data_IF_748246335165
#
_entry.id   IF_748246335165
#
_cell.length_a   1.000
_cell.length_b   1.000
_cell.length_c   1.000
_cell.angle_alpha   90.00
_cell.angle_beta   90.00
_cell.angle_gamma   90.00
#
_symmetry.space_group_name_H-M   'P 1'
#
loop_
_entity.id
_entity.type
_entity.pdbx_description
1 polymer ?
#
# COMPACT_ATOMS: atom_id res chain seq x y z
N UNK A 1 10.55 8.95 -6.00
CA UNK A 1 9.93 8.34 -5.07
C UNK A 1 10.29 8.63 -3.60
N UNK A 2 9.18 9.26 -2.56
CA UNK A 2 10.04 9.25 -1.69
C UNK A 2 9.85 7.96 -0.28
N UNK A 3 9.91 7.71 0.48
CA UNK A 3 9.85 6.31 1.14
C UNK A 3 10.15 6.93 2.32
N UNK A 4 9.31 6.87 3.61
CA UNK A 4 9.64 6.94 4.79
C UNK A 4 9.11 6.06 5.85
N UNK A 5 9.81 6.02 6.65
CA UNK A 5 9.20 4.68 7.87
C UNK A 5 10.06 5.19 9.38
N UNK A 6 8.82 5.50 10.33
CA UNK A 6 9.08 5.82 11.52
C UNK A 6 8.62 4.69 12.40
N UNK A 7 9.41 4.42 13.41
CA UNK A 7 9.09 3.76 14.63
C UNK A 7 8.45 4.57 15.55
N UNK A 8 8.93 5.59 15.93
CA UNK A 8 8.18 6.19 17.20
C UNK A 8 7.51 7.99 16.42
N UNK A 9 6.03 7.70 16.49
CA UNK A 9 5.54 8.60 15.49
C UNK A 9 4.43 9.27 16.45
N UNK A 10 4.33 9.81 17.93
CA UNK A 10 3.28 9.71 18.52
C UNK A 10 1.95 10.64 17.69
N UNK A 11 0.68 10.00 17.88
CA UNK A 11 -0.64 10.38 17.08
C UNK A 11 -0.49 9.52 15.51
N UNK A 12 0.29 8.51 15.76
CA UNK A 12 0.14 7.75 14.07
C UNK A 12 0.80 6.26 14.73
N UNK A 13 0.01 5.17 14.76
CA UNK A 13 -0.11 3.94 15.40
C UNK A 13 -0.45 2.78 13.92
N UNK A 14 0.64 2.23 13.61
CA UNK A 14 0.85 1.12 12.51
C UNK A 14 0.11 2.02 11.10
N UNK A 15 0.29 3.07 11.02
CA UNK A 15 -0.68 3.62 9.79
C UNK A 15 0.89 3.78 8.75
N UNK A 16 -0.16 3.28 7.68
CA UNK A 16 1.07 3.28 6.45
C UNK A 16 -0.34 4.01 5.38
N UNK A 17 0.92 4.64 4.74
CA UNK A 17 -0.24 5.66 4.14
C UNK A 17 0.40 5.50 2.52
N UNK A 18 -0.01 5.77 1.49
CA UNK A 18 0.41 5.65 0.32
C UNK A 18 -0.48 6.67 -0.69
N UNK A 19 1.01 7.63 -1.27
CA UNK A 19 0.40 8.99 -1.77
C UNK A 19 1.05 8.88 -3.34
N UNK A 20 0.43 9.19 -4.61
CA UNK A 20 1.00 9.11 -5.72
C UNK A 20 0.69 10.15 -6.30
N UNK A 21 1.26 10.94 -6.97
CA UNK A 21 1.39 12.56 -7.65
C UNK A 21 1.50 12.25 -8.93
N UNK A 22 0.83 12.84 -10.12
CA UNK A 22 0.79 12.23 -11.13
C UNK A 22 0.32 13.75 -11.97
N UNK A 23 0.26 13.51 -13.14
CA UNK A 23 0.43 15.15 -13.87
C UNK A 23 -1.09 15.61 -13.92
N UNK A 24 -2.13 14.46 -14.53
CA UNK A 24 -3.25 14.79 -14.51
C UNK A 24 -4.31 14.21 -12.90
N UNK A 25 -3.65 13.86 -12.71
CA UNK A 25 -4.18 13.05 -11.47
C UNK A 25 -3.49 12.78 -9.93
N UNK A 26 -3.95 12.76 -8.67
CA UNK A 26 -3.52 12.08 -7.74
C UNK A 26 -4.29 11.65 -6.29
N UNK A 27 -3.81 10.27 -6.16
CA UNK A 27 -4.46 9.93 -5.38
C UNK A 27 -3.98 9.34 -4.05
N UNK A 28 -4.40 9.18 -2.94
CA UNK A 28 -3.75 8.95 -1.36
C UNK A 28 -5.03 8.27 -0.80
N UNK A 29 -3.87 7.18 -0.02
CA UNK A 29 -4.59 5.98 0.75
C UNK A 29 -4.28 6.22 1.79
N UNK A 30 -4.94 5.50 3.45
CA UNK A 30 -4.44 5.27 4.37
C UNK A 30 -5.00 4.05 4.96
N UNK A 31 -4.20 3.66 6.09
CA UNK A 31 -4.85 2.08 6.71
C UNK A 31 -5.70 2.42 7.27
N UNK A 32 -5.27 3.24 7.85
CA UNK A 32 -6.15 4.06 9.50
C UNK A 32 -7.81 4.15 9.06
N UNK A 33 -7.90 4.58 7.73
CA UNK A 33 -9.43 4.43 6.92
C UNK A 33 -9.40 3.74 5.62
N UNK A 34 -9.20 2.43 6.17
CA UNK A 34 -9.31 1.20 4.71
C UNK A 34 -10.26 1.32 4.16
N UNK A 35 -11.71 1.51 3.78
CA UNK A 35 -12.59 1.60 3.43
C UNK A 35 -12.87 2.99 2.14
N UNK A 36 -11.93 3.88 2.32
CA UNK A 36 -12.16 4.61 1.14
C UNK A 36 -10.47 5.26 1.04
N UNK A 37 -10.58 5.92 -0.73
CA UNK A 37 -9.22 6.26 -0.93
C UNK A 37 -10.01 7.82 -1.27
N UNK A 38 -9.16 8.31 -1.35
CA UNK A 38 -8.92 10.15 -2.34
C UNK A 38 -8.42 10.56 -3.52
N UNK A 39 -8.73 10.72 -4.29
CA UNK A 39 -8.06 11.24 -4.98
C UNK A 39 -8.49 13.01 -5.77
N UNK A 40 -7.83 13.12 -6.53
CA UNK A 40 -8.00 14.88 -7.18
C UNK A 40 -7.94 14.76 -8.61
N UNK A 41 -8.51 15.47 -9.43
CA UNK A 41 -8.17 15.93 -10.89
C UNK A 41 -7.39 17.07 -10.96
N UNK A 42 -6.45 17.41 -12.34
CA UNK A 42 -5.67 18.44 -12.37
C UNK A 42 -6.95 19.65 -12.72
N UNK A 43 -7.55 18.55 -13.83
CA UNK A 43 -8.63 19.58 -14.61
C UNK A 43 -9.63 20.08 -13.85
N UNK A 44 -9.51 21.98 -14.03
CA UNK A 44 -10.78 22.64 -14.20
C UNK A 44 -9.72 24.01 -13.23
N UNK A 45 -10.94 24.76 -12.37
CA UNK A 45 -10.42 25.84 -11.97
C UNK A 45 -9.93 25.87 -10.39
N UNK A 46 -10.73 24.90 -9.87
CA UNK A 46 -10.20 23.87 -8.56
C UNK A 46 -9.83 22.90 -8.44
N UNK A 47 -9.36 22.38 -7.15
CA UNK A 47 -8.61 20.93 -6.94
C UNK A 47 -9.40 21.00 -5.42
N UNK A 48 -10.28 19.84 -5.69
CA UNK A 48 -10.68 19.62 -4.57
C UNK A 48 -10.53 17.80 -4.82
N UNK A 49 -10.09 17.52 -3.23
CA UNK A 49 -10.06 15.88 -2.86
C UNK A 49 -11.46 14.87 -2.99
N UNK A 50 -11.48 14.48 -3.97
CA UNK A 50 -12.57 13.36 -3.43
C UNK A 50 -12.42 12.17 -3.02
N UNK A 51 -13.21 12.08 -1.80
CA UNK A 51 -13.30 11.21 -1.02
C UNK A 51 -14.03 9.94 -2.16
N UNK A 52 -13.46 8.28 -2.17
CA UNK A 52 -14.56 7.32 -2.59
C UNK A 52 -14.08 6.30 -1.94
N UNK A 53 -15.47 6.36 -0.80
CA UNK A 53 -15.50 4.14 -0.33
C UNK A 53 -15.63 3.95 -1.14
N UNK A 54 -14.91 2.31 -0.94
CA UNK A 54 -14.41 1.56 -2.02
C UNK A 54 -15.68 0.67 -0.98
N UNK A 55 -16.54 -0.52 -1.71
CA UNK A 55 -17.84 -1.18 -1.53
C UNK A 55 -16.94 -2.88 -0.73
N UNK A 56 -17.82 -3.51 0.27
CA UNK A 56 -17.64 -4.43 0.84
C UNK A 56 -17.57 -5.66 -0.23
N UNK A 57 -16.69 -5.74 -1.03
CA UNK A 57 -16.41 -6.63 -1.89
C UNK A 57 -15.53 -7.26 -1.85
N UNK A 58 -14.97 -8.22 -0.84
CA UNK A 58 -13.42 -8.73 -1.25
C UNK A 58 -13.62 -9.74 -1.96
N UNK A 59 -12.18 -9.88 -2.57
CA UNK A 59 -12.41 -10.84 -3.74
C UNK A 59 -12.16 -12.07 -3.04
N UNK A 60 -11.88 -12.21 -2.05
CA UNK A 60 -12.23 -13.79 -1.19
C UNK A 60 -13.47 -13.59 -0.03
N UNK A 61 -13.94 -14.64 0.91
CA UNK A 61 -14.89 -14.65 1.54
C UNK A 61 -14.13 -14.26 2.88
N UNK A 62 -14.29 -12.98 4.01
CA UNK A 62 -14.05 -12.89 4.52
C UNK A 62 -14.90 -13.27 6.14
N UNK A 63 -14.29 -13.45 7.08
CA UNK A 63 -15.01 -14.10 8.57
C UNK A 63 -16.08 -13.57 8.53
N UNK A 64 -16.01 -11.89 8.93
CA UNK A 64 -17.39 -11.76 8.80
C UNK A 64 -18.57 -11.31 7.90
N UNK A 65 -18.15 -11.89 6.52
CA UNK A 65 -19.23 -11.52 5.58
C UNK A 65 -19.52 -10.48 4.82
N UNK A 66 -19.04 -9.48 5.07
CA UNK A 66 -19.18 -8.19 4.47
C UNK A 66 -20.28 -7.28 5.35
N UNK A 67 -20.59 -7.93 6.33
CA UNK A 67 -21.65 -7.24 7.27
C UNK A 67 -20.91 -6.01 7.79
N UNK A 68 -19.40 -6.12 8.86
CA UNK A 68 -18.96 -5.48 9.40
C UNK A 68 -17.21 -5.11 8.36
N UNK A 69 -16.73 -3.84 8.65
CA UNK A 69 -15.72 -3.30 7.83
C UNK A 69 -14.67 -4.06 7.71
N UNK A 70 -14.21 -3.96 6.35
CA UNK A 70 -13.28 -4.82 6.13
C UNK A 70 -11.31 -4.00 6.72
N UNK A 71 -10.97 -4.87 7.69
CA UNK A 71 -10.04 -4.68 8.82
C UNK A 71 -8.61 -5.14 8.05
N UNK A 72 -7.43 -4.93 9.19
CA UNK A 72 -6.28 -5.35 8.92
C UNK A 72 -6.14 -6.81 8.87
N UNK A 73 -6.74 -7.33 9.62
CA UNK A 73 -6.88 -8.83 9.71
C UNK A 73 -7.28 -9.42 8.27
N UNK A 74 -8.36 -8.51 7.60
CA UNK A 74 -9.19 -9.07 6.79
C UNK A 74 -7.78 -9.21 5.22
N UNK A 75 -7.38 -8.18 5.50
CA UNK A 75 -5.95 -7.89 4.15
C UNK A 75 -5.41 -8.51 4.83
N UNK A 76 -4.52 -9.28 5.48
CA UNK A 76 -3.92 -10.73 5.64
C UNK A 76 -4.56 -11.54 5.11
N UNK A 77 -6.04 -12.30 5.22
CA UNK A 77 -6.71 -12.95 4.89
C UNK A 77 -6.45 -13.48 3.92
N UNK A 78 -6.91 -11.72 2.92
CA UNK A 78 -6.50 -11.68 1.53
C UNK A 78 -5.44 -12.20 0.88
N UNK A 79 -4.60 -11.82 1.37
CA UNK A 79 -3.26 -11.97 0.65
C UNK A 79 -2.79 -13.23 1.01
N UNK A 80 -3.23 -14.01 2.16
CA UNK A 80 -2.53 -15.51 2.45
C UNK A 80 -3.48 -16.17 1.38
N UNK A 81 -4.66 -16.17 1.06
CA UNK A 81 -6.30 -16.81 -0.19
C UNK A 81 -4.82 -16.37 -1.55
N UNK A 82 -4.58 -15.57 -1.45
CA UNK A 82 -3.58 -15.23 -2.72
C UNK A 82 -3.08 -16.12 -3.28
N UNK A 83 -1.63 -16.00 -2.36
CA UNK A 83 -0.48 -16.82 -1.98
C UNK A 83 -1.17 -18.55 -2.35
N UNK A 84 -1.93 -18.53 -1.38
CA UNK A 84 -2.32 -20.48 -1.77
C UNK A 84 -2.64 -20.60 -2.94
N UNK A 85 -3.77 -19.30 -4.04
CA UNK A 85 -3.87 -19.76 -4.95
C UNK A 85 -2.83 -19.67 -6.08
N UNK A 86 -1.94 -19.43 -5.56
CA UNK A 86 -0.94 -19.14 -6.76
C UNK A 86 0.09 -19.61 -7.22
N UNK A 87 0.13 -20.90 -4.97
CA UNK A 87 0.83 -22.05 -5.33
C UNK A 87 0.31 -22.99 -6.31
N UNK A 88 -1.17 -23.13 -6.22
CA UNK A 88 -2.16 -23.98 -7.19
C UNK A 88 -2.00 -23.67 -8.51
N UNK A 89 -1.10 -22.60 -9.14
CA UNK A 89 -1.36 -22.16 -10.17
C UNK A 89 -2.64 -21.74 -10.96
N UNK A 90 -3.36 -20.69 -9.53
CA UNK A 90 -4.69 -20.13 -10.30
C UNK A 90 -4.25 -18.76 -10.25
N UNK A 91 -4.64 -17.99 -11.26
CA UNK A 91 -4.90 -16.30 -11.67
C UNK A 91 -5.32 -15.82 -10.28
N UNK A 92 -4.69 -14.56 -9.83
CA UNK A 92 -5.53 -13.97 -8.72
C UNK A 92 -5.37 -11.84 -9.24
N UNK A 93 -6.73 -11.52 -8.83
CA UNK A 93 -6.69 -10.43 -9.14
C UNK A 93 -5.68 -9.24 -8.92
N UNK A 94 -5.01 -9.95 -7.57
CA UNK A 94 -3.63 -9.25 -7.23
C UNK A 94 -2.63 -10.05 -6.76
N UNK A 95 -1.74 -9.66 -7.36
CA UNK A 95 -0.30 -10.76 -6.98
C UNK A 95 0.66 -10.74 -6.11
N UNK A 96 0.81 -12.09 -5.43
CA UNK A 96 2.06 -12.04 -4.56
C UNK A 96 3.24 -11.08 -4.55
N UNK A 97 4.00 -10.39 -3.70
CA UNK A 97 5.22 -10.31 -4.07
C UNK A 97 6.43 -11.37 -4.32
N UNK A 98 6.91 -10.94 -5.15
CA UNK A 98 7.99 -11.96 -6.07
C UNK A 98 9.00 -11.75 -4.91
N UNK A 99 9.83 -13.18 -5.78
CA UNK A 99 11.53 -13.17 -4.95
C UNK A 99 12.25 -11.66 -5.22
N UNK A 100 11.96 -11.80 -6.43
CA UNK A 100 12.59 -10.36 -7.12
C UNK A 100 12.11 -9.13 -6.55
N UNK A 101 11.24 -8.66 -6.27
CA UNK A 101 10.64 -7.60 -6.00
C UNK A 101 10.79 -7.60 -4.33
N UNK A 102 10.94 -8.70 -3.86
CA UNK A 102 11.73 -8.79 -2.07
C UNK A 102 13.15 -8.10 -2.01
N UNK A 103 13.77 -8.95 -3.17
CA UNK A 103 15.22 -8.40 -3.32
C UNK A 103 15.65 -7.07 -3.45
N UNK A 104 14.59 -6.45 -4.66
CA UNK A 104 15.00 -5.17 -4.57
C UNK A 104 14.35 -4.11 -3.29
N UNK A 105 13.61 -4.50 -2.73
CA UNK A 105 13.13 -3.85 -1.32
C UNK A 105 14.11 -4.01 -0.33
N UNK A 106 15.22 -5.33 -0.02
CA UNK A 106 15.87 -5.66 0.77
C UNK A 106 17.36 -4.39 0.35
N UNK A 107 17.52 -4.54 -1.07
CA UNK A 107 18.26 -3.63 -1.35
C UNK A 107 18.33 -2.12 -1.06
N UNK A 108 17.09 -1.63 -1.34
CA UNK A 108 16.75 -0.35 -1.04
C UNK A 108 17.37 -0.27 0.49
N UNK A 109 16.45 -0.80 1.34
CA UNK A 109 16.67 -1.21 3.16
C UNK A 109 18.43 -0.77 3.18
N UNK A 110 18.85 -2.03 2.51
CA UNK A 110 20.38 -2.16 2.73
C UNK A 110 21.37 -0.70 2.40
N UNK A 111 20.81 -0.06 1.10
CA UNK A 111 21.55 1.23 0.78
C UNK A 111 20.95 2.61 1.56
N UNK A 112 20.13 2.44 1.92
CA UNK A 112 19.23 3.33 2.92
C UNK A 112 20.25 3.72 3.96
N UNK A 113 20.99 2.03 4.79
CA UNK A 113 21.40 2.23 6.00
C UNK A 113 23.01 2.58 5.60
N UNK A 114 23.54 2.22 4.29
CA UNK A 114 24.87 2.73 3.97
C UNK A 114 24.80 4.25 4.04
N UNK A 115 23.69 4.75 3.14
CA UNK A 115 23.90 6.20 3.11
C UNK A 115 23.78 6.93 3.90
N UNK A 116 22.79 6.13 5.43
CA UNK A 116 22.74 6.77 6.71
C UNK A 116 24.40 6.68 7.34
N UNK A 117 24.86 5.68 7.33
CA UNK A 117 26.35 5.68 7.92
C UNK A 117 27.70 6.55 7.39
N UNK A 118 27.43 7.02 5.95
CA UNK A 118 28.81 7.29 4.76
C UNK A 118 28.02 8.61 4.77
N UNK A 119 27.40 9.01 5.45
CA UNK A 119 26.71 10.45 4.78
C UNK A 119 26.60 11.09 3.40
N UNK A 120 26.56 10.16 2.24
CA UNK A 120 26.66 10.54 0.93
C UNK A 120 25.20 9.70 0.50
N UNK A 121 24.89 9.98 -0.78
CA UNK A 121 23.86 9.29 -1.53
C UNK A 121 24.32 7.75 -2.27
N UNK A 122 23.89 7.16 -1.77
CA UNK A 122 23.85 5.23 -2.70
C UNK A 122 23.56 4.93 -3.97
N UNK A 123 23.95 4.60 -4.97
CA UNK A 123 22.89 3.88 -6.16
C UNK A 123 22.63 2.60 -5.48
N UNK A 124 21.23 2.45 -5.85
CA UNK A 124 20.54 1.12 -5.80
C UNK A 124 20.53 0.16 -7.07
N UNK A 125 21.31 -0.77 -6.52
CA UNK A 125 21.85 -1.81 -7.87
C UNK A 125 20.38 -1.88 -9.10
#
# INVERSE_FOLDING_TARGET
MYLETKRMSPGSTDEWFLEVYGMDCSARFNSNDPNAFSYTQAWGKEQAWCRINVGYKPLFPTITGGIFEFGFTDAILQMWCAFLMEIEGRDVAFGCCTPGETGLSHAIQTAALQSHREKRAVEIP
#
